data_IF_251994137110
#
_entry.id   IF_251994137110
#
_cell.length_a   1.000
_cell.length_b   1.000
_cell.length_c   1.000
_cell.angle_alpha   90.00
_cell.angle_beta   90.00
_cell.angle_gamma   90.00
#
_symmetry.space_group_name_H-M   'P 1'
#
loop_
_entity.id
_entity.type
_entity.pdbx_description
1 polymer ?
#
# COMPACT_ATOMS: atom_id res chain seq x y z
N UNK A 1 -26.90 18.78 -10.44
CA UNK A 1 -25.49 19.16 -10.14
C UNK A 1 -24.15 18.32 -10.76
N UNK A 2 -23.07 18.95 -11.03
CA UNK A 2 -21.81 18.32 -11.75
C UNK A 2 -21.10 18.24 -10.68
N UNK A 3 -20.50 17.33 -10.83
CA UNK A 3 -19.46 16.44 -9.83
C UNK A 3 -17.70 16.28 -10.72
N UNK A 4 -16.62 15.92 -9.86
CA UNK A 4 -15.41 15.91 -10.72
C UNK A 4 -14.94 14.86 -9.77
N UNK A 5 -14.56 13.19 -10.16
CA UNK A 5 -13.55 12.55 -9.71
C UNK A 5 -12.28 12.53 -9.77
N UNK A 6 -11.56 12.90 -8.96
CA UNK A 6 -10.13 12.27 -8.99
C UNK A 6 -9.56 11.08 -8.70
N UNK A 7 -8.46 10.88 -8.61
CA UNK A 7 -7.91 9.66 -8.22
C UNK A 7 -6.43 10.48 -7.13
N UNK A 8 -6.34 9.86 -6.21
CA UNK A 8 -5.58 10.14 -5.10
C UNK A 8 -4.39 9.28 -4.76
N UNK A 9 -3.40 9.65 -5.45
CA UNK A 9 -2.38 9.07 -4.90
C UNK A 9 -1.70 9.57 -3.45
N UNK A 10 -1.09 8.30 -2.39
CA UNK A 10 -0.78 8.19 -1.36
C UNK A 10 0.79 9.01 -1.55
N UNK A 11 1.31 10.47 -0.75
CA UNK A 11 3.02 10.70 -1.09
C UNK A 11 4.03 10.08 -0.15
N UNK A 12 5.00 9.80 -0.29
CA UNK A 12 5.65 8.84 0.13
C UNK A 12 6.24 7.40 -0.10
N UNK A 13 5.28 6.93 -0.56
CA UNK A 13 5.20 5.39 -0.11
C UNK A 13 5.01 4.79 -2.42
N UNK A 14 5.54 3.66 -1.85
CA UNK A 14 5.34 2.55 -2.91
C UNK A 14 5.05 1.73 -2.77
N UNK A 15 3.23 1.34 -3.41
CA UNK A 15 2.99 -0.32 -3.09
C UNK A 15 2.72 -1.39 -3.99
N UNK A 16 3.07 -2.54 -3.59
CA UNK A 16 2.58 -3.66 -4.43
C UNK A 16 1.69 -3.25 -5.33
N UNK A 17 1.49 -3.68 -6.67
CA UNK A 17 0.29 -3.55 -8.04
C UNK A 17 -0.37 -4.70 -8.00
N UNK A 18 -1.68 -4.36 -7.87
CA UNK A 18 -2.59 -5.54 -8.31
C UNK A 18 -2.69 -6.30 -9.32
N UNK A 19 -2.47 -5.43 -10.08
CA UNK A 19 -2.01 -6.20 -11.70
C UNK A 19 -0.42 -6.54 -11.72
N UNK A 20 -0.13 -7.11 -10.82
CA UNK A 20 1.46 -6.91 -11.18
C UNK A 20 1.71 -8.69 -11.81
N UNK A 21 3.11 -8.66 -12.31
CA UNK A 21 3.35 -9.96 -12.74
C UNK A 21 3.45 -11.05 -12.19
N UNK A 22 3.45 -11.26 -11.11
CA UNK A 22 3.53 -12.23 -10.21
C UNK A 22 2.81 -12.33 -8.64
N UNK A 23 2.19 -13.93 -8.53
CA UNK A 23 0.90 -13.80 -7.53
C UNK A 23 1.29 -13.35 -5.95
N UNK A 24 3.10 -13.49 -5.85
CA UNK A 24 3.36 -12.67 -4.25
C UNK A 24 2.99 -11.14 -4.74
N UNK A 25 3.32 -10.55 -5.63
CA UNK A 25 2.53 -8.99 -5.92
C UNK A 25 1.29 -8.69 -5.83
N UNK A 26 0.92 -9.70 -6.37
CA UNK A 26 -0.80 -9.68 -6.51
C UNK A 26 -1.36 -9.84 -5.16
N UNK A 27 -0.65 -10.71 -3.93
CA UNK A 27 -0.85 -11.25 -2.90
C UNK A 27 -0.70 -9.80 -1.36
N UNK A 28 0.33 -9.51 -2.08
CA UNK A 28 1.00 -8.51 -1.39
C UNK A 28 0.15 -7.02 -1.45
N UNK A 29 -0.55 -6.66 -2.63
CA UNK A 29 -0.90 -5.64 -2.90
C UNK A 29 -2.81 -6.01 -2.43
N UNK A 30 -2.90 -7.04 -2.16
CA UNK A 30 -4.25 -7.22 -1.75
C UNK A 30 -4.03 -7.27 -0.24
N UNK A 31 -3.10 -7.35 0.40
CA UNK A 31 -2.85 -7.12 1.77
C UNK A 31 -2.70 -5.38 2.13
N UNK A 32 -1.89 -5.26 1.24
CA UNK A 32 -2.57 -3.79 1.68
C UNK A 32 -3.17 -2.97 0.76
N UNK A 33 -4.18 -3.52 0.25
CA UNK A 33 -5.48 -2.93 0.25
C UNK A 33 -6.62 -3.15 1.12
N UNK A 34 -6.49 -3.83 1.93
CA UNK A 34 -7.73 -4.35 2.59
C UNK A 34 -6.99 -3.99 4.36
N UNK A 35 -5.87 -3.86 4.41
CA UNK A 35 -5.66 -3.11 5.23
C UNK A 35 -5.62 -1.38 5.57
N UNK A 36 -5.53 -0.60 4.06
CA UNK A 36 -5.86 0.28 3.40
C UNK A 36 -7.63 1.08 4.10
N UNK A 37 -8.25 -0.47 3.58
CA UNK A 37 -9.94 0.15 3.80
C UNK A 37 -9.83 -0.33 5.23
N UNK A 38 -9.08 -0.99 5.90
CA UNK A 38 -9.98 -0.92 7.71
C UNK A 38 -9.42 0.01 8.11
N UNK A 39 -8.09 0.83 7.86
CA UNK A 39 -7.29 1.96 8.77
C UNK A 39 -8.38 3.33 8.07
N UNK A 40 -9.20 2.92 6.56
CA UNK A 40 -9.96 4.35 6.53
C UNK A 40 -11.69 4.11 7.34
N UNK A 41 -11.76 2.54 7.11
CA UNK A 41 -13.43 2.73 7.93
C UNK A 41 -14.25 3.26 7.25
N UNK A 42 -15.26 3.56 7.64
CA UNK A 42 -16.62 4.24 7.46
C UNK A 42 -16.31 5.86 7.73
N UNK A 43 -15.39 6.24 8.23
CA UNK A 43 -14.56 7.37 8.40
C UNK A 43 -14.83 8.89 7.84
N UNK A 44 -14.47 10.27 8.23
CA UNK A 44 -14.06 11.28 7.81
C UNK A 44 -12.93 11.17 7.29
N UNK A 45 -12.23 11.20 5.47
CA UNK A 45 -11.12 11.74 5.60
C UNK A 45 -10.73 12.80 4.94
N UNK A 46 -9.12 12.74 5.97
CA UNK A 46 -8.40 14.62 5.52
C UNK A 46 -7.33 14.03 4.25
N UNK A 47 -7.24 15.01 3.37
CA UNK A 47 -6.25 15.51 2.95
C UNK A 47 -5.44 16.96 2.97
N UNK A 48 -3.94 16.62 2.86
CA UNK A 48 -3.18 17.24 3.22
C UNK A 48 -1.63 16.83 2.02
N UNK A 49 -0.80 18.30 2.00
CA UNK A 49 -0.04 18.45 0.94
C UNK A 49 0.18 18.13 -0.40
N UNK A 50 -1.07 18.64 -0.53
CA UNK A 50 -1.97 18.13 -2.11
C UNK A 50 -1.15 18.69 -3.51
N UNK A 51 -0.55 17.91 -3.95
CA UNK A 51 -0.02 18.48 -5.59
C UNK A 51 -0.66 18.05 -6.76
N UNK A 52 -0.99 18.48 -7.81
CA UNK A 52 -0.43 17.61 -9.54
C UNK A 52 0.61 17.06 -9.13
N UNK A 53 -0.47 15.91 -9.96
CA UNK A 53 0.77 14.47 -10.52
C UNK A 53 1.31 14.55 -11.79
N UNK A 54 2.36 14.17 -12.14
CA UNK A 54 3.03 14.69 -13.35
C UNK A 54 2.57 14.82 -14.70
N UNK A 55 1.05 14.25 -14.94
CA UNK A 55 0.39 13.95 -15.64
C UNK A 55 -1.14 14.57 -15.48
N UNK A 56 -1.62 15.14 -14.07
CA UNK A 56 -2.65 15.87 -14.10
C UNK A 56 -4.23 14.92 -13.50
N UNK A 57 -3.97 13.27 -14.20
CA UNK A 57 -4.72 12.38 -13.75
C UNK A 57 -5.06 12.10 -12.65
N UNK A 58 -4.53 12.52 -11.30
CA UNK A 58 -4.47 12.47 -10.37
C UNK A 58 -3.68 13.96 -9.34
N UNK A 59 -4.24 13.40 -8.23
CA UNK A 59 -3.41 14.22 -7.12
C UNK A 59 -2.38 13.64 -6.47
N UNK A 60 -2.00 14.23 -5.76
CA UNK A 60 -0.60 13.48 -4.70
C UNK A 60 -0.76 14.43 -3.39
N UNK A 61 -1.30 13.30 -2.52
CA UNK A 61 -1.57 13.73 -1.37
C UNK A 61 -1.07 13.03 0.38
N UNK A 62 -1.02 13.34 1.39
CA UNK A 62 -1.10 12.58 2.78
C UNK A 62 -2.43 12.66 2.79
N UNK A 63 -2.44 11.28 3.60
CA UNK A 63 -4.31 10.83 4.00
C UNK A 63 -4.19 10.40 5.34
N UNK A 64 -5.07 11.16 5.84
CA UNK A 64 -5.30 10.78 7.59
C UNK A 64 -6.75 10.78 8.04
N UNK A 65 -6.77 9.92 9.26
CA UNK A 65 -8.28 9.98 9.52
C UNK A 65 -8.58 10.64 11.44
N UNK A 66 -9.37 10.88 11.78
CA UNK A 66 -9.31 10.94 13.18
C UNK A 66 -8.89 9.93 14.18
N UNK A 67 -7.61 10.29 14.86
CA UNK A 67 -6.59 9.65 15.67
C UNK A 67 -5.29 9.11 14.56
N UNK A 68 -4.90 9.42 13.46
CA UNK A 68 -4.55 9.05 12.73
C UNK A 68 -3.55 9.46 11.30
N UNK A 69 -2.71 10.57 11.81
CA UNK A 69 -2.25 11.67 11.07
C UNK A 69 -1.64 11.08 9.49
N UNK A 70 -1.09 10.03 9.62
CA UNK A 70 -0.65 9.70 7.80
C UNK A 70 -1.08 8.13 8.31
N UNK A 71 -1.74 8.03 6.99
CA UNK A 71 -2.03 5.87 6.91
C UNK A 71 -0.62 5.72 5.91
N UNK A 72 -0.27 6.63 5.04
CA UNK A 72 0.86 6.01 4.27
C UNK A 72 2.36 5.43 5.19
N UNK A 73 2.12 6.11 6.54
CA UNK A 73 3.49 5.97 7.46
C UNK A 73 3.17 4.45 8.17
N UNK A 74 1.20 4.50 8.65
CA UNK A 74 1.12 3.40 9.38
C UNK A 74 1.32 2.31 8.12
N UNK A 75 1.06 1.91 6.86
CA UNK A 75 1.71 1.09 6.20
C UNK A 75 2.90 0.65 6.24
N UNK A 76 3.55 2.03 6.15
CA UNK A 76 5.31 1.79 6.19
C UNK A 76 5.34 1.51 7.58
N UNK A 77 4.63 1.27 8.41
CA UNK A 77 4.99 0.64 9.30
C UNK A 77 5.35 -1.14 9.72
N UNK A 78 4.28 -1.19 9.04
CA UNK A 78 3.35 -2.78 8.67
C UNK A 78 3.98 -3.20 7.95
N UNK A 79 5.41 -3.06 7.40
CA UNK A 79 5.68 -3.35 5.92
C UNK A 79 4.97 -3.66 4.92
N UNK A 80 3.50 -2.90 4.27
CA UNK A 80 3.19 -3.25 3.27
C UNK A 80 2.73 -2.42 2.23
N UNK A 81 4.41 -1.15 2.38
CA UNK A 81 4.26 -0.56 1.24
C UNK A 81 5.87 -0.46 1.27
N UNK A 82 6.56 0.29 0.61
CA UNK A 82 8.56 0.81 0.52
C UNK A 82 8.02 2.54 0.43
N UNK A 83 8.97 3.33 1.04
CA UNK A 83 9.51 4.17 0.93
C UNK A 83 9.61 4.91 -0.53
N UNK A 84 8.97 5.65 -0.95
CA UNK A 84 9.27 6.47 -2.23
C UNK A 84 9.79 7.83 -2.12
N UNK A 85 10.97 8.09 -2.70
CA UNK A 85 11.27 9.47 -2.83
C UNK A 85 11.66 10.02 -4.39
N UNK A 86 10.44 9.44 -5.11
CA UNK A 86 10.64 9.36 -6.55
C UNK A 86 12.28 8.51 -7.36
N UNK A 87 12.13 8.46 -8.79
CA UNK A 87 12.79 7.07 -9.33
C UNK A 87 12.25 6.07 -9.31
N UNK A 88 13.52 4.84 -9.17
CA UNK A 88 13.00 3.45 -9.56
C UNK A 88 11.96 2.62 -8.75
N UNK A 89 10.72 2.49 -8.57
CA UNK A 89 9.81 1.33 -7.96
C UNK A 89 10.54 0.21 -7.44
N UNK A 90 10.38 -0.46 -6.35
CA UNK A 90 10.37 -1.60 -5.72
C UNK A 90 9.90 -2.64 -6.56
N UNK A 91 11.21 -3.73 -6.53
CA UNK A 91 10.44 -4.84 -7.31
C UNK A 91 10.27 -5.76 -6.53
N UNK A 92 8.38 -6.00 -6.23
CA UNK A 92 7.72 -6.56 -5.45
C UNK A 92 7.40 -7.75 -5.86
N UNK A 93 7.97 -8.21 -7.17
CA UNK A 93 7.99 -9.49 -7.82
C UNK A 93 9.56 -10.33 -6.80
N UNK A 94 10.59 -9.76 -6.86
CA UNK A 94 12.11 -10.18 -6.29
C UNK A 94 11.39 -10.30 -5.01
N UNK A 95 10.72 -9.24 -4.29
CA UNK A 95 10.43 -9.23 -2.85
C UNK A 95 9.52 -10.40 -1.96
N UNK A 96 8.78 -10.52 -2.84
CA UNK A 96 7.51 -11.80 -2.59
C UNK A 96 8.13 -13.11 -2.51
N UNK A 97 9.02 -13.38 -3.64
CA UNK A 97 9.97 -14.62 -3.63
C UNK A 97 10.27 -14.90 -2.50
N UNK A 98 11.51 -14.08 -2.24
CA UNK A 98 12.03 -14.29 -1.03
C UNK A 98 11.21 -14.08 0.28
N UNK A 99 10.13 -13.62 0.56
CA UNK A 99 9.52 -13.95 1.36
C UNK A 99 8.82 -15.10 1.71
N UNK A 100 8.33 -16.04 0.16
CA UNK A 100 7.36 -17.30 0.24
C UNK A 100 8.47 -18.37 0.39
N UNK A 101 10.19 -18.17 0.54
CA UNK A 101 10.96 -19.15 0.57
C UNK A 101 11.39 -18.96 1.99
N UNK A 102 10.84 -18.13 2.67
CA UNK A 102 11.67 -18.05 4.33
C UNK A 102 10.09 -18.92 5.16
N UNK A 103 9.17 -19.54 4.56
CA UNK A 103 8.40 -20.10 5.07
C UNK A 103 8.32 -22.08 5.03
N UNK A 104 9.90 -21.94 5.87
CA UNK A 104 9.89 -23.40 5.61
C UNK A 104 8.82 -24.45 6.61
N UNK A 105 8.79 -25.49 6.40
CA UNK A 105 7.45 -26.49 7.20
C UNK A 105 7.55 -26.28 8.37
N UNK A 106 6.51 -26.09 9.20
CA UNK A 106 6.25 -25.94 10.31
C UNK A 106 6.68 -27.70 10.98
N UNK A 107 7.14 -27.82 12.02
CA UNK A 107 7.86 -28.85 12.78
C UNK A 107 6.93 -29.96 12.82
N UNK A 108 7.02 -30.82 12.11
CA UNK A 108 6.28 -32.16 12.43
C UNK A 108 5.91 -32.36 13.56
N UNK A 109 5.18 -32.09 14.38
CA UNK A 109 4.82 -32.62 15.45
C UNK A 109 4.26 -34.39 15.48
N UNK A 110 4.89 -35.44 15.95
CA UNK A 110 5.14 -36.28 15.70
C UNK A 110 4.45 -36.88 17.19
N UNK A 111 3.17 -36.76 17.26
CA UNK A 111 2.53 -37.46 18.61
C UNK A 111 2.16 -38.87 18.50
N UNK A 112 2.34 -39.72 19.05
CA UNK A 112 2.79 -40.82 20.31
C UNK A 112 3.75 -41.64 19.67
#
# INVERSE_FOLDING_TARGET
>A
MQSVHVAVRLRGIDAPEKRGKCDGEKAAAARATARLTELLGDERVYLSDIAGDKYFGRVLARLSVEGNDDLGRTLLKEGLVAPYKGGKRRDWCADASLRSEAVGPAFAMTDR
#
